data_IF_012238467070
#
_entry.id   IF_012238467070
#
_cell.length_a   1.000
_cell.length_b   1.000
_cell.length_c   1.000
_cell.angle_alpha   90.00
_cell.angle_beta   90.00
_cell.angle_gamma   90.00
#
_symmetry.space_group_name_H-M   'P 1'
#
loop_
_entity.id
_entity.type
_entity.pdbx_description
1 polymer ?
#
# COMPACT_ATOMS: atom_id res chain seq x y z
N UNK A 1 1.65 2.42 9.44
CA UNK A 1 0.40 1.78 8.85
C UNK A 1 -0.50 2.06 10.49
N UNK A 2 -1.90 2.47 10.23
CA UNK A 2 -3.07 2.22 11.63
C UNK A 2 -3.98 1.44 11.47
N UNK A 3 -4.52 1.13 12.31
CA UNK A 3 -5.73 -0.03 11.89
C UNK A 3 -5.66 -1.24 12.34
N UNK A 4 -6.40 -2.76 12.11
CA UNK A 4 -6.56 -3.79 12.01
C UNK A 4 -5.41 -4.50 11.66
N UNK A 5 -5.38 -4.15 10.03
CA UNK A 5 -4.50 -4.55 9.37
C UNK A 5 -2.70 -4.08 9.39
N UNK A 6 -2.44 -3.50 10.52
CA UNK A 6 -0.97 -2.64 10.29
C UNK A 6 -0.33 -3.23 10.64
N UNK A 7 -0.37 -4.15 11.10
CA UNK A 7 0.92 -5.04 11.59
C UNK A 7 1.02 -6.27 10.63
N UNK A 8 0.23 -6.40 9.44
CA UNK A 8 0.63 -7.05 8.28
C UNK A 8 1.14 -6.31 7.16
N UNK A 9 0.60 -4.91 7.18
CA UNK A 9 1.00 -3.46 6.06
C UNK A 9 2.36 -3.19 6.20
N UNK A 10 3.20 -3.04 8.09
CA UNK A 10 4.32 -2.19 8.20
C UNK A 10 5.34 -3.10 7.72
N UNK A 11 5.89 -4.66 7.97
CA UNK A 11 6.95 -4.98 6.94
C UNK A 11 6.95 -5.30 5.70
N UNK A 12 6.10 -5.21 5.29
CA UNK A 12 5.92 -5.44 3.66
C UNK A 12 6.42 -3.58 3.49
N UNK A 13 6.45 -2.54 3.27
CA UNK A 13 6.18 -1.44 3.31
C UNK A 13 7.69 -1.29 3.55
N UNK A 14 7.94 -1.48 4.84
CA UNK A 14 9.64 -1.59 5.41
C UNK A 14 10.51 -2.21 4.48
N UNK A 15 10.24 -3.56 3.64
CA UNK A 15 11.06 -4.29 2.54
C UNK A 15 11.30 -3.25 1.39
N UNK A 16 9.72 -2.84 0.95
CA UNK A 16 9.73 -2.57 -0.18
C UNK A 16 10.18 -0.81 -0.90
N UNK A 17 9.78 -0.41 0.54
CA UNK A 17 10.11 1.47 0.23
C UNK A 17 11.14 1.67 0.91
N UNK A 18 11.38 0.72 2.02
CA UNK A 18 12.80 1.19 2.61
C UNK A 18 13.94 0.51 2.54
N UNK A 19 13.69 -0.25 2.16
CA UNK A 19 14.63 -1.31 1.35
C UNK A 19 15.44 -1.86 2.86
N UNK A 20 14.79 -2.12 3.53
CA UNK A 20 15.43 -3.11 5.14
C UNK A 20 15.25 -4.36 4.33
N UNK A 21 16.42 -5.13 4.60
CA UNK A 21 17.08 -6.56 4.76
C UNK A 21 16.89 -6.90 3.20
N UNK A 22 17.32 -5.77 2.50
CA UNK A 22 17.69 -6.67 1.10
C UNK A 22 19.37 -5.80 1.12
N UNK A 23 20.25 -6.95 0.45
CA UNK A 23 21.30 -6.52 0.30
C UNK A 23 21.33 -6.25 -1.68
N UNK A 24 22.34 -5.27 -1.78
CA UNK A 24 22.63 -4.99 -3.56
C UNK A 24 21.70 -4.38 -4.34
N UNK A 25 20.79 -3.86 -3.17
CA UNK A 25 19.53 -3.19 -4.19
C UNK A 25 19.92 -1.43 -4.39
N UNK A 26 19.77 -1.14 -5.54
CA UNK A 26 19.41 0.37 -5.70
C UNK A 26 18.43 1.13 -5.37
N UNK A 27 18.66 2.04 -4.20
CA UNK A 27 18.05 3.13 -4.00
C UNK A 27 17.23 4.05 -4.92
N UNK A 28 16.61 2.85 -5.59
CA UNK A 28 15.56 4.57 -6.44
C UNK A 28 14.62 5.38 -5.93
N UNK A 29 14.07 6.72 -6.25
CA UNK A 29 12.80 7.25 -5.81
C UNK A 29 11.73 6.55 -5.81
N UNK A 30 10.66 6.30 -5.32
CA UNK A 30 9.37 5.68 -5.27
C UNK A 30 8.49 6.25 -6.54
N UNK A 31 8.61 6.23 -7.45
CA UNK A 31 7.48 5.77 -8.47
C UNK A 31 5.64 5.93 -8.36
N UNK A 32 5.13 7.11 -8.35
CA UNK A 32 3.59 7.19 -8.62
C UNK A 32 2.96 5.81 -8.66
N UNK A 33 3.42 5.51 -9.95
CA UNK A 33 3.17 3.98 -10.40
C UNK A 33 3.29 2.85 -9.58
N UNK A 34 4.58 2.74 -9.21
CA UNK A 34 5.15 1.77 -8.39
C UNK A 34 4.36 1.94 -6.63
N UNK A 35 4.45 3.06 -6.52
CA UNK A 35 3.44 3.34 -5.15
C UNK A 35 1.91 2.94 -4.89
N UNK A 36 1.44 3.26 -6.01
CA UNK A 36 -0.06 2.56 -6.02
C UNK A 36 0.17 1.30 -6.81
N UNK A 37 0.84 0.38 -7.14
CA UNK A 37 0.67 -0.96 -7.55
C UNK A 37 0.86 -1.35 -5.94
N UNK A 38 1.85 -0.89 -4.81
CA UNK A 38 2.25 -1.47 -3.23
C UNK A 38 0.75 -1.59 -2.83
N UNK A 39 -0.01 0.11 -2.86
CA UNK A 39 -0.66 0.47 -2.20
C UNK A 39 -2.13 -0.98 -2.41
N UNK A 40 -2.47 -1.06 -3.83
CA UNK A 40 -3.34 -2.10 -4.13
C UNK A 40 -3.51 -3.60 -3.63
N UNK A 41 -1.60 -3.82 -3.61
CA UNK A 41 -1.22 -5.03 -3.68
C UNK A 41 -1.51 -5.71 -1.83
N UNK A 42 -0.73 -4.77 -1.36
CA UNK A 42 -0.73 -4.90 0.53
C UNK A 42 -2.49 -4.76 0.94
N UNK A 43 -3.16 -4.02 0.51
CA UNK A 43 -4.41 -4.14 0.52
C UNK A 43 -5.51 -5.44 0.22
N UNK A 44 -5.07 -5.53 -0.91
CA UNK A 44 -5.88 -7.32 -1.25
C UNK A 44 -5.37 -7.99 -0.48
N UNK A 45 -3.90 -8.45 -0.15
CA UNK A 45 -3.91 -9.17 0.96
C UNK A 45 -3.70 -9.11 1.87
N UNK A 46 -3.99 -8.04 2.50
CA UNK A 46 -4.79 -7.91 4.11
C UNK A 46 -6.66 -7.91 3.68
N UNK A 47 -6.90 -8.03 3.23
CA UNK A 47 -8.70 -7.96 2.78
C UNK A 47 -8.77 -9.62 2.78
N UNK A 48 -7.63 -10.20 2.25
CA UNK A 48 -8.13 -11.74 2.18
C UNK A 48 -7.83 -12.64 4.00
N UNK A 49 -7.03 -11.74 5.26
CA UNK A 49 -6.56 -12.15 5.94
C UNK A 49 -7.07 -11.17 7.30
N UNK A 50 -7.69 -10.65 7.65
CA UNK A 50 -8.08 -9.32 8.03
C UNK A 50 -9.91 -9.01 8.14
N UNK A 51 -10.36 -9.94 8.53
CA UNK A 51 -12.04 -9.77 8.52
C UNK A 51 -12.47 -8.85 8.98
N UNK A 52 -11.60 -7.21 9.37
CA UNK A 52 -12.30 -6.12 9.10
C UNK A 52 -11.91 -5.50 7.75
N UNK A 53 -10.87 -5.97 7.15
CA UNK A 53 -10.62 -4.82 6.08
C UNK A 53 -11.59 -5.45 4.89
N UNK A 54 -11.96 -5.06 3.90
CA UNK A 54 -12.92 -5.61 2.88
C UNK A 54 -13.67 -4.30 1.80
N UNK A 55 -14.32 -4.84 1.03
CA UNK A 55 -15.26 -4.12 0.33
C UNK A 55 -15.12 -3.05 -0.91
N UNK A 56 -14.39 -1.79 -0.18
CA UNK A 56 -13.87 -0.97 -1.46
C UNK A 56 -12.46 -0.21 -0.12
N UNK A 57 -11.32 0.17 -1.33
CA UNK A 57 -10.24 0.72 -0.87
C UNK A 57 -10.38 2.32 -1.61
N UNK A 58 -10.09 3.38 -0.91
CA UNK A 58 -10.67 4.50 -0.63
C UNK A 58 -8.87 5.29 -1.49
N UNK A 59 -8.69 5.10 -2.29
CA UNK A 59 -6.90 6.09 -2.38
C UNK A 59 -6.92 7.22 -2.54
N UNK A 60 -6.59 7.79 -1.97
CA UNK A 60 -6.61 9.81 -2.22
C UNK A 60 -5.11 9.83 -2.52
N UNK A 61 -4.57 10.52 -3.72
CA UNK A 61 -3.26 11.24 -4.37
C UNK A 61 -3.27 12.77 -3.94
N UNK A 62 -2.28 12.95 -3.10
CA UNK A 62 -2.07 14.86 -3.18
C UNK A 62 -0.85 14.95 -4.26
N UNK A 63 -1.32 16.01 -5.31
CA UNK A 63 -0.21 16.27 -6.07
C UNK A 63 -0.15 17.86 -5.59
N UNK A 64 0.54 18.57 -6.74
CA UNK A 64 1.02 20.01 -6.41
C UNK A 64 -0.38 20.57 -7.19
N UNK A 65 -1.05 19.64 -8.21
CA UNK A 65 -2.55 20.39 -9.09
C UNK A 65 -3.56 20.23 -8.29
N UNK A 66 -3.78 19.38 -7.31
CA UNK A 66 -4.63 19.34 -6.32
C UNK A 66 -4.72 17.55 -5.68
N UNK A 67 -5.90 17.30 -5.36
CA UNK A 67 -6.18 15.84 -4.58
C UNK A 67 -7.29 14.92 -5.75
N UNK A 68 -6.33 14.16 -6.25
CA UNK A 68 -7.41 13.19 -6.92
C UNK A 68 -7.82 11.82 -6.03
N UNK A 69 -8.65 11.04 -6.08
CA UNK A 69 -9.42 10.22 -5.61
C UNK A 69 -9.23 9.00 -6.56
N UNK A 70 -9.39 7.51 -5.94
CA UNK A 70 -9.22 6.20 -6.62
C UNK A 70 -9.87 5.47 -5.90
N UNK A 71 -11.16 4.62 -6.41
CA UNK A 71 -11.60 3.44 -5.46
C UNK A 71 -11.70 2.29 -6.12
N UNK A 72 -10.73 1.13 -5.35
CA UNK A 72 -11.00 -0.04 -5.43
C UNK A 72 -11.77 -1.10 -5.39
N UNK A 73 -12.58 -2.10 -5.71
CA UNK A 73 -13.03 -2.54 -5.03
C UNK A 73 -12.29 -3.87 -4.03
N UNK A 74 -12.63 -4.47 -2.90
CA UNK A 74 -12.02 -5.12 -2.64
C UNK A 74 -12.35 -6.51 -2.48
N UNK A 75 -12.40 -7.68 -1.93
CA UNK A 75 -12.77 -8.77 -1.69
C UNK A 75 -14.07 -8.68 -0.74
N UNK A 76 -15.69 -9.14 -0.64
CA UNK A 76 -16.99 -9.16 -0.37
C UNK A 76 -16.34 -10.52 0.86
#
# INVERSE_FOLDING_TARGET
AGGSASAMLQPLLDNQVGFKNTQNVEHVPLSLDRAMRLVKDVFVSAAERDVYTGDALRICIVTKEGIREETVPLRK
#
